data_IF_877093443409
#
_entry.id   IF_877093443409
#
_cell.length_a   1.000
_cell.length_b   1.000
_cell.length_c   1.000
_cell.angle_alpha   90.00
_cell.angle_beta   90.00
_cell.angle_gamma   90.00
#
_symmetry.space_group_name_H-M   'P 1'
#
loop_
_entity.id
_entity.type
_entity.pdbx_description
1 polymer ?
#
# COMPACT_ATOMS: atom_id res chain seq x y z
N UNK A 1 25.47 28.25 2.17
CA UNK A 1 26.13 26.82 1.11
C UNK A 1 24.63 26.32 1.00
N UNK A 2 24.12 26.40 -0.69
CA UNK A 2 22.63 25.78 -0.43
C UNK A 2 22.88 24.10 -0.66
N UNK A 3 22.77 23.08 0.00
CA UNK A 3 22.55 21.55 -0.51
C UNK A 3 21.44 21.86 -1.60
N UNK A 4 21.35 21.30 -2.29
CA UNK A 4 20.47 21.05 -3.24
C UNK A 4 19.40 20.29 -3.00
N UNK A 5 18.49 20.81 -2.35
CA UNK A 5 17.63 19.60 -0.98
C UNK A 5 16.69 18.78 -2.02
N UNK A 6 17.32 16.97 -2.22
CA UNK A 6 16.72 16.31 -2.74
C UNK A 6 15.55 16.56 -1.97
N UNK A 7 14.42 16.48 -2.60
CA UNK A 7 12.70 16.84 -2.95
C UNK A 7 12.08 15.35 -2.40
N UNK A 8 11.36 15.07 -1.25
CA UNK A 8 10.53 13.68 -1.32
C UNK A 8 10.16 12.97 -2.00
N UNK A 9 9.67 13.64 -3.16
CA UNK A 9 9.17 13.06 -4.84
C UNK A 9 10.36 12.46 -5.15
N UNK A 10 11.54 12.90 -5.65
CA UNK A 10 12.49 12.98 -5.88
C UNK A 10 13.48 11.30 -5.10
N UNK A 11 13.10 11.52 -4.11
CA UNK A 11 13.43 9.84 -2.94
C UNK A 11 12.77 8.81 -3.25
N UNK A 12 11.43 9.41 -3.48
CA UNK A 12 10.22 7.91 -3.74
C UNK A 12 10.64 7.69 -5.27
N UNK A 13 10.91 8.67 -6.20
CA UNK A 13 10.92 7.91 -7.46
C UNK A 13 11.97 7.08 -8.08
N UNK A 14 13.23 7.93 -7.43
CA UNK A 14 14.66 7.48 -7.46
C UNK A 14 14.53 5.43 -6.62
N UNK A 15 13.81 6.05 -5.44
CA UNK A 15 13.26 4.62 -4.43
C UNK A 15 12.81 3.25 -5.14
N UNK A 16 11.66 4.02 -5.98
CA UNK A 16 11.05 3.28 -7.47
C UNK A 16 11.89 2.62 -8.23
N UNK A 17 12.94 3.45 -9.11
CA UNK A 17 13.24 2.90 -10.23
C UNK A 17 15.01 2.14 -9.63
N UNK A 18 15.06 1.94 -8.32
CA UNK A 18 16.10 1.64 -7.69
C UNK A 18 15.63 0.02 -7.71
N UNK A 19 14.48 -0.24 -7.67
CA UNK A 19 13.42 -1.38 -7.60
C UNK A 19 13.23 -2.15 -8.84
N UNK A 20 13.25 -1.09 -9.97
CA UNK A 20 12.48 -1.48 -11.15
C UNK A 20 11.05 -1.67 -11.21
N UNK A 21 10.69 -0.74 -10.28
CA UNK A 21 8.99 -0.43 -10.15
C UNK A 21 8.75 0.67 -10.76
N UNK A 22 8.12 0.60 -11.36
CA UNK A 22 7.06 2.14 -11.92
C UNK A 22 6.08 2.70 -11.05
N UNK A 23 6.33 4.15 -10.88
CA UNK A 23 5.97 5.09 -9.82
C UNK A 23 4.44 5.34 -9.90
N UNK A 24 3.99 5.52 -11.40
CA UNK A 24 2.73 5.43 -11.69
C UNK A 24 2.10 4.05 -11.75
N UNK A 25 2.51 3.67 -11.95
CA UNK A 25 1.24 2.01 -12.20
C UNK A 25 1.35 1.63 -10.05
N UNK A 26 2.46 1.88 -9.15
CA UNK A 26 2.64 1.55 -8.06
C UNK A 26 1.43 2.37 -7.45
N UNK A 27 1.26 4.04 -7.88
CA UNK A 27 0.40 4.75 -7.57
C UNK A 27 -1.42 4.23 -7.91
N UNK A 28 -0.99 3.63 -9.14
CA UNK A 28 -2.97 3.10 -9.89
C UNK A 28 -2.77 1.56 -8.74
N UNK A 29 -2.36 0.81 -8.75
CA UNK A 29 -2.11 -0.41 -7.98
C UNK A 29 -3.01 0.09 -6.33
N UNK A 30 -1.62 0.65 -6.06
CA UNK A 30 -2.10 1.04 -4.59
C UNK A 30 -3.31 2.09 -4.16
N UNK A 31 -3.82 2.87 -4.93
CA UNK A 31 -5.45 3.60 -5.34
C UNK A 31 -6.57 2.79 -4.54
N UNK A 32 -6.26 1.70 -5.59
CA UNK A 32 -7.18 1.13 -6.20
C UNK A 32 -7.45 0.32 -4.30
N UNK A 33 -6.50 -0.10 -4.15
CA UNK A 33 -6.65 -1.42 -2.92
C UNK A 33 -6.68 -0.58 -1.83
N UNK A 34 -6.20 1.39 -1.58
CA UNK A 34 -6.57 2.24 -0.31
C UNK A 34 -7.68 2.57 -0.63
N UNK A 35 -8.56 2.68 -1.84
CA UNK A 35 -10.26 2.99 -1.94
C UNK A 35 -10.95 1.76 -1.22
N UNK A 36 -10.43 0.59 -1.49
CA UNK A 36 -11.40 -0.75 -1.09
C UNK A 36 -10.95 -0.86 0.74
N UNK A 37 -10.40 -0.44 1.44
CA UNK A 37 -9.25 -0.28 2.97
C UNK A 37 -10.71 -0.86 3.70
N UNK A 38 -11.79 0.54 3.84
CA UNK A 38 -12.40 0.83 4.88
C UNK A 38 -13.85 -0.34 4.49
N UNK A 39 -14.10 -0.63 3.33
CA UNK A 39 -14.94 -1.66 2.59
C UNK A 39 -14.74 -3.10 2.78
N UNK A 40 -13.39 -3.40 2.88
CA UNK A 40 -13.02 -4.67 3.28
C UNK A 40 -12.72 -4.63 4.52
N UNK A 41 -12.26 -3.91 5.38
CA UNK A 41 -11.90 -3.89 6.65
C UNK A 41 -13.54 -4.32 7.52
N UNK A 42 -14.13 -3.67 7.16
CA UNK A 42 -15.69 -3.30 7.34
C UNK A 42 -16.58 -5.09 7.05
N UNK A 43 -16.66 -5.58 5.94
CA UNK A 43 -16.79 -6.78 5.29
C UNK A 43 -15.77 -8.23 6.22
N UNK A 44 -14.42 -8.46 6.51
CA UNK A 44 -13.97 -9.03 7.54
C UNK A 44 -14.18 -9.18 8.64
N UNK A 45 -14.74 -8.19 9.18
CA UNK A 45 -15.55 -8.15 10.89
C UNK A 45 -16.50 -8.16 10.48
N UNK A 46 -17.31 -8.57 9.41
CA UNK A 46 -19.17 -9.01 9.44
C UNK A 46 -19.00 -10.61 9.42
N UNK A 47 -17.91 -11.02 8.50
CA UNK A 47 -18.32 -12.43 8.14
C UNK A 47 -17.67 -13.29 9.17
N UNK A 48 -16.73 -12.81 10.53
CA UNK A 48 -16.48 -13.52 11.96
C UNK A 48 -15.20 -14.44 11.33
N UNK A 49 -14.67 -15.05 12.34
CA UNK A 49 -13.62 -15.62 12.87
C UNK A 49 -13.14 -17.19 11.42
N UNK A 50 -14.65 -17.79 11.41
CA UNK A 50 -15.06 -18.84 10.27
C UNK A 50 -14.11 -18.07 8.90
N UNK A 51 -14.68 -17.46 8.58
CA UNK A 51 -14.06 -16.51 7.32
C UNK A 51 -13.13 -16.90 7.25
N UNK A 52 -12.37 -16.01 8.30
CA UNK A 52 -10.40 -15.60 8.18
C UNK A 52 -9.79 -16.71 8.52
N UNK A 53 -10.36 -17.89 8.93
CA UNK A 53 -9.86 -19.19 9.19
C UNK A 53 -9.35 -19.88 7.96
N UNK A 54 -10.10 -19.94 6.80
CA UNK A 54 -10.51 -20.54 5.73
C UNK A 54 -9.53 -19.94 4.24
N UNK A 55 -9.66 -18.25 4.59
CA UNK A 55 -9.53 -17.26 3.70
C UNK A 55 -7.74 -16.72 3.71
N UNK A 56 -7.25 -17.10 5.12
CA UNK A 56 -5.66 -17.03 5.39
C UNK A 56 -4.60 -17.49 4.97
N UNK A 57 -4.40 -17.49 3.39
CA UNK A 57 -3.90 -17.37 2.49
C UNK A 57 -2.61 -16.65 2.33
N UNK A 58 -2.28 -15.95 3.15
CA UNK A 58 -1.15 -14.54 3.13
C UNK A 58 -0.01 -14.68 2.12
N UNK A 59 0.08 -16.03 2.04
CA UNK A 59 1.14 -16.25 1.35
C UNK A 59 1.21 -15.98 -0.26
N UNK A 60 -0.15 -16.56 -0.84
CA UNK A 60 -0.35 -16.04 -1.97
C UNK A 60 -0.70 -14.84 -2.19
N UNK A 61 -1.33 -13.76 -0.99
CA UNK A 61 -1.76 -12.39 -1.39
C UNK A 61 0.01 -11.85 -1.81
N UNK A 62 0.68 -12.06 -1.10
CA UNK A 62 2.41 -11.42 -1.08
C UNK A 62 2.42 -11.82 -2.33
N UNK A 63 3.04 -12.47 -2.64
CA UNK A 63 3.42 -13.47 -4.02
C UNK A 63 2.88 -12.54 -5.14
N UNK A 64 1.72 -12.77 -5.10
CA UNK A 64 0.68 -12.50 -6.18
C UNK A 64 0.48 -10.57 -6.41
N UNK A 65 0.60 -9.91 -5.00
CA UNK A 65 1.55 -8.31 -4.91
C UNK A 65 2.64 -8.34 -5.40
N UNK A 66 3.72 -8.80 -5.38
CA UNK A 66 5.06 -8.72 -5.59
C UNK A 66 5.08 -8.78 -7.44
N UNK A 67 4.13 -9.59 -7.74
CA UNK A 67 4.13 -9.86 -9.58
C UNK A 67 3.20 -8.89 -9.80
N UNK A 68 2.17 -8.59 -9.28
CA UNK A 68 1.14 -7.15 -9.79
C UNK A 68 2.37 -6.38 -9.95
N UNK A 69 3.06 -6.02 -9.35
CA UNK A 69 4.00 -4.56 -8.79
C UNK A 69 4.85 -4.91 -10.09
N UNK A 70 5.47 -6.09 -10.43
CA UNK A 70 6.77 -6.03 -11.35
C UNK A 70 6.09 -6.70 -12.29
N UNK A 71 4.80 -6.54 -12.90
CA UNK A 71 4.21 -7.04 -14.13
C UNK A 71 3.03 -6.48 -14.20
N UNK A 72 2.67 -5.15 -14.17
CA UNK A 72 1.51 -4.09 -13.90
C UNK A 72 0.84 -4.44 -14.85
N UNK A 73 1.03 -4.66 -16.64
CA UNK A 73 0.62 -4.84 -17.44
C UNK A 73 -0.07 -6.16 -18.09
N UNK A 74 0.51 -7.36 -17.55
CA UNK A 74 -0.12 -8.61 -17.20
C UNK A 74 -1.69 -8.51 -16.71
N UNK A 75 -2.15 -7.69 -15.96
CA UNK A 75 -3.46 -7.55 -15.22
C UNK A 75 -4.20 -6.47 -15.47
N UNK A 76 -5.14 -6.85 -16.12
CA UNK A 76 -6.26 -6.25 -16.21
C UNK A 76 -6.60 -5.51 -15.04
N UNK A 77 -7.87 -4.07 -15.72
CA UNK A 77 -8.49 -3.74 -14.57
C UNK A 77 -9.50 -4.63 -13.83
N UNK A 78 -9.89 -5.66 -14.10
CA UNK A 78 -10.45 -6.09 -13.00
C UNK A 78 -10.03 -6.67 -11.99
N UNK A 79 -8.82 -7.27 -12.91
CA UNK A 79 -8.02 -8.63 -11.98
C UNK A 79 -7.43 -7.54 -10.84
N UNK A 80 -7.04 -6.78 -11.38
CA UNK A 80 -6.48 -5.53 -9.94
C UNK A 80 -7.32 -5.13 -9.17
N UNK A 81 -8.74 -5.35 -9.48
CA UNK A 81 -9.76 -4.64 -8.52
C UNK A 81 -10.28 -5.68 -7.46
N UNK A 82 -10.39 -6.97 -8.27
CA UNK A 82 -10.80 -8.26 -7.75
C UNK A 82 -9.56 -8.18 -6.49
N UNK A 83 -8.20 -8.22 -6.92
CA UNK A 83 -7.18 -8.41 -5.93
C UNK A 83 -7.02 -7.47 -4.94
N UNK A 84 -7.32 -5.92 -5.03
CA UNK A 84 -7.37 -4.69 -4.14
C UNK A 84 -8.59 -5.65 -2.97
N UNK A 85 -9.62 -5.88 -3.01
CA UNK A 85 -10.92 -6.11 -3.00
C UNK A 85 -10.25 -7.34 -1.85
N UNK A 86 -9.95 -8.26 -2.36
CA UNK A 86 -9.75 -9.86 -1.76
C UNK A 86 -8.58 -9.33 -0.65
N UNK A 87 -7.66 -8.70 -0.72
CA UNK A 87 -6.73 -7.90 0.31
C UNK A 87 -6.95 -6.83 1.23
N UNK A 88 -7.83 -6.10 0.80
CA UNK A 88 -8.84 -5.07 1.55
C UNK A 88 -9.40 -6.01 2.94
N UNK A 89 -10.42 -7.22 2.97
CA UNK A 89 -11.05 -8.10 3.36
C UNK A 89 -9.80 -8.75 4.45
N UNK A 90 -8.18 -8.93 4.31
CA UNK A 90 -7.63 -9.62 4.94
C UNK A 90 -7.48 -8.71 6.34
N UNK A 91 -7.31 -9.52 7.65
CA UNK A 91 -6.79 -9.20 8.21
C UNK A 91 -5.49 -8.86 8.73
N UNK A 92 -4.29 -9.44 8.17
CA UNK A 92 -2.80 -8.91 8.19
C UNK A 92 -2.70 -7.62 7.30
N UNK A 93 -3.67 -7.15 6.53
CA UNK A 93 -3.45 -6.30 5.64
C UNK A 93 -3.84 -4.69 6.37
N UNK A 94 -4.87 -4.85 7.17
CA UNK A 94 -5.13 -4.10 8.08
C UNK A 94 -4.04 -3.84 9.36
N UNK A 95 -3.44 -4.81 9.88
CA UNK A 95 -2.21 -4.43 10.84
C UNK A 95 -1.23 -4.65 10.37
N UNK A 96 -1.06 -4.73 8.91
CA UNK A 96 0.47 -4.16 8.58
C UNK A 96 0.33 -2.78 7.72
N UNK A 97 -0.77 -2.02 7.72
CA UNK A 97 -1.61 -0.82 6.65
C UNK A 97 -0.87 0.31 8.55
N UNK A 98 -0.82 -0.03 9.54
CA UNK A 98 -0.90 0.98 10.75
C UNK A 98 0.79 0.88 10.83
N UNK A 99 1.39 -0.40 10.68
CA UNK A 99 2.73 -0.08 10.90
C UNK A 99 3.60 0.34 9.76
N UNK A 100 2.62 0.44 8.40
CA UNK A 100 3.44 1.07 7.27
C UNK A 100 3.41 2.91 7.46
N UNK A 101 1.71 3.09 7.70
CA UNK A 101 1.90 4.77 8.46
C UNK A 101 2.51 5.22 9.59
N UNK A 102 3.20 4.27 10.19
CA UNK A 102 4.68 4.71 11.21
C UNK A 102 6.19 4.54 10.76
N UNK A 103 6.14 3.57 10.05
CA UNK A 103 7.29 3.67 8.92
C UNK A 103 7.37 4.95 7.87
N UNK A 104 5.71 5.15 7.51
CA UNK A 104 6.62 6.76 6.29
C UNK A 104 6.47 8.02 7.40
N UNK A 105 6.58 7.77 8.93
CA UNK A 105 6.75 8.90 9.51
C UNK A 105 8.23 9.23 10.22
N UNK A 106 8.66 8.02 9.79
CA UNK A 106 10.33 8.21 9.96
C UNK A 106 11.03 8.40 9.13
N UNK A 107 10.57 8.66 7.82
CA UNK A 107 11.55 8.46 6.16
C UNK A 107 12.75 9.36 6.00
N UNK A 108 12.04 10.90 6.38
CA UNK A 108 12.82 11.96 6.27
C UNK A 108 11.74 13.39 7.17
N UNK A 109 12.09 14.60 6.47
CA UNK A 109 11.49 15.83 7.19
C UNK A 109 9.17 15.99 7.75
N UNK A 110 8.96 16.03 5.83
CA UNK A 110 8.19 16.43 5.64
C UNK A 110 7.07 15.53 5.83
N UNK A 111 7.23 13.97 6.64
CA UNK A 111 6.53 13.11 6.47
C UNK A 111 5.34 12.44 7.52
N UNK A 112 4.92 13.51 8.30
CA UNK A 112 4.09 13.36 8.91
C UNK A 112 2.92 13.52 8.59
N UNK A 113 2.97 14.61 7.09
CA UNK A 113 2.00 14.77 5.84
C UNK A 113 1.33 13.36 5.13
N UNK A 114 2.43 12.89 4.79
CA UNK A 114 1.85 11.86 4.00
C UNK A 114 1.42 10.34 4.74
N UNK A 115 1.94 10.61 6.04
CA UNK A 115 0.94 9.84 6.88
C UNK A 115 -0.37 10.36 7.14
N UNK A 116 -0.77 11.51 7.38
CA UNK A 116 -1.54 11.87 7.98
C UNK A 116 -2.69 11.61 6.82
N UNK A 117 -2.16 11.98 5.43
CA UNK A 117 -3.24 11.86 4.34
C UNK A 117 -3.65 10.52 4.14
N UNK A 118 -2.85 9.36 3.79
CA UNK A 118 -3.03 7.90 3.82
C UNK A 118 -4.02 7.48 5.14
N UNK A 119 -3.85 8.19 6.65
CA UNK A 119 -4.58 8.02 7.94
C UNK A 119 -6.42 8.28 7.38
N UNK A 120 -6.43 9.74 6.97
CA UNK A 120 -7.13 10.64 7.05
C UNK A 120 -8.48 10.46 5.98
N UNK A 121 -7.48 9.73 5.05
CA UNK A 121 -8.57 9.94 3.53
C UNK A 121 -8.67 8.42 3.41
N UNK A 122 -8.00 7.48 3.78
CA UNK A 122 -8.33 6.09 3.65
C UNK A 122 -8.94 5.36 4.95
N UNK A 123 -8.31 5.16 5.97
CA UNK A 123 -8.10 4.59 7.25
C UNK A 123 -8.66 5.09 8.28
N UNK A 124 -9.53 5.76 9.05
CA UNK A 124 -9.92 6.14 9.92
C UNK A 124 -11.26 5.53 10.34
N UNK A 125 -11.94 5.33 8.62
CA UNK A 125 -13.30 4.30 9.09
C UNK A 125 -14.11 4.92 7.85
N UNK A 126 -15.44 4.58 7.49
CA UNK A 126 -16.44 4.69 6.34
C UNK A 126 -16.97 6.06 6.36
N UNK A 127 -16.64 6.38 7.82
CA UNK A 127 -18.13 7.84 8.30
C UNK A 127 -16.99 8.82 8.46
N UNK A 128 -15.99 8.00 8.82
CA UNK A 128 -14.58 9.16 9.58
C UNK A 128 -13.48 9.95 8.59
N UNK A 129 -13.40 9.09 7.22
CA UNK A 129 -12.29 9.50 6.44
C UNK A 129 -12.69 10.84 6.21
N UNK A 130 -11.76 11.40 5.98
CA UNK A 130 -11.74 13.45 5.16
C UNK A 130 -12.07 13.22 3.56
N UNK A 131 -12.71 14.07 3.03
CA UNK A 131 -12.66 14.70 1.52
C UNK A 131 -11.22 15.13 1.25
N UNK A 132 -10.82 14.99 0.15
CA UNK A 132 -9.81 15.29 -0.40
C UNK A 132 -9.62 16.84 -0.52
N UNK A 133 -11.37 17.91 -0.13
CA UNK A 133 -11.39 19.38 -0.37
C UNK A 133 -10.96 19.57 1.12
N UNK A 134 -11.69 18.78 2.62
CA UNK A 134 -11.41 18.44 3.65
C UNK A 134 -9.92 18.97 4.23
N UNK A 135 -9.33 17.45 3.21
CA UNK A 135 -7.88 17.27 3.92
C UNK A 135 -6.69 18.28 3.36
N UNK A 136 -7.56 19.18 2.00
CA UNK A 136 -6.38 20.40 1.46
C UNK A 136 -6.74 21.52 2.37
N UNK A 137 -7.69 21.87 2.72
CA UNK A 137 -7.78 23.35 3.50
C UNK A 137 -7.02 22.94 4.85
N UNK A 138 -6.92 21.79 5.74
CA UNK A 138 -6.74 21.45 7.02
C UNK A 138 -4.79 21.66 7.14
N UNK A 139 -4.32 21.09 5.53
CA UNK A 139 -3.29 20.95 5.18
C UNK A 139 -2.34 22.79 4.72
N UNK A 140 -3.28 23.47 4.56
CA UNK A 140 -3.18 24.46 3.62
C UNK A 140 -2.45 24.86 2.41
N UNK A 141 -2.82 23.36 1.76
CA UNK A 141 -2.37 23.29 0.36
C UNK A 141 -3.11 23.58 -0.67
N UNK A 142 -2.73 24.32 -1.88
CA UNK A 142 -3.28 24.40 -3.44
C UNK A 142 -3.74 23.19 -3.82
N UNK A 143 -4.40 22.90 -4.94
CA UNK A 143 -4.85 21.69 -5.40
C UNK A 143 -4.12 20.93 -6.25
N UNK A 144 -2.64 21.63 -7.04
CA UNK A 144 -2.08 20.77 -7.60
C UNK A 144 -1.18 20.28 -6.44
N UNK A 145 -0.47 21.22 -5.49
CA UNK A 145 0.10 20.73 -4.70
C UNK A 145 -0.25 19.51 -3.75
N UNK A 146 -1.27 19.61 -3.40
CA UNK A 146 -2.07 18.62 -2.90
C UNK A 146 -2.06 17.01 -3.60
N UNK A 147 -2.66 16.91 -4.66
CA UNK A 147 -2.36 15.50 -5.56
C UNK A 147 -1.45 15.56 -5.91
N UNK A 148 -0.11 16.17 -6.05
CA UNK A 148 1.51 15.91 -6.03
C UNK A 148 1.19 14.99 -4.28
N UNK A 149 1.53 15.73 -3.49
CA UNK A 149 1.73 15.12 -2.36
C UNK A 149 0.99 14.16 -1.74
N UNK A 150 -0.13 13.79 -2.25
CA UNK A 150 -1.04 12.70 -1.92
C UNK A 150 -0.47 11.66 -3.05
N UNK A 151 -0.36 11.60 -4.34
CA UNK A 151 0.51 10.38 -5.42
C UNK A 151 1.70 10.02 -4.57
N UNK A 152 2.48 10.96 -4.03
CA UNK A 152 3.55 10.81 -3.06
C UNK A 152 3.10 9.73 -2.30
N UNK A 153 2.57 10.42 -1.39
CA UNK A 153 2.12 9.39 -0.11
C UNK A 153 1.30 7.93 -0.22
N UNK A 154 0.73 7.81 -1.63
CA UNK A 154 0.69 6.86 -2.16
C UNK A 154 1.30 5.52 -2.61
N UNK A 155 1.99 6.50 -3.23
CA UNK A 155 3.32 5.46 -3.91
C UNK A 155 4.17 5.09 -2.21
N UNK A 156 4.40 5.98 -2.22
CA UNK A 156 5.53 5.94 -0.68
C UNK A 156 4.70 4.32 0.53
N UNK A 157 3.69 4.57 0.77
CA UNK A 157 2.93 3.60 1.52
C UNK A 157 2.79 2.29 0.57
N UNK A 158 2.77 2.36 -0.83
CA UNK A 158 2.82 0.85 -1.95
C UNK A 158 4.26 -0.04 -1.60
N UNK A 159 5.29 1.06 -1.69
CA UNK A 159 6.59 0.68 -1.58
C UNK A 159 7.09 0.46 -0.07
N UNK A 160 6.26 0.55 0.99
CA UNK A 160 6.69 -0.15 1.94
C UNK A 160 5.77 -1.55 2.44
N UNK A 161 5.05 -1.84 1.61
CA UNK A 161 4.21 -2.47 1.78
C UNK A 161 4.76 -3.49 0.73
N UNK A 162 4.98 -3.26 -0.02
CA UNK A 162 6.11 -3.98 -1.60
C UNK A 162 7.57 -4.94 -0.76
N UNK A 163 7.73 -3.45 0.25
CA UNK A 163 8.80 -4.33 0.89
C UNK A 163 9.08 -5.14 1.74
N UNK A 164 7.96 -4.94 2.50
CA UNK A 164 7.43 -6.08 3.84
C UNK A 164 7.08 -7.36 2.87
N UNK A 165 6.07 -7.56 1.74
CA UNK A 165 5.78 -9.05 0.63
C UNK A 165 7.30 -9.34 0.26
N UNK A 166 8.27 -8.26 0.03
CA UNK A 166 9.21 -9.14 -0.47
C UNK A 166 9.99 -9.56 0.35
N UNK A 167 10.18 -9.01 2.11
CA UNK A 167 11.44 -9.72 2.96
C UNK A 167 10.56 -11.03 3.31
N UNK A 168 9.35 -11.17 3.62
CA UNK A 168 8.14 -12.11 3.67
C UNK A 168 8.69 -13.52 2.76
N UNK A 169 8.14 -13.22 1.60
CA UNK A 169 8.73 -13.84 0.56
C UNK A 169 9.49 -14.60 0.46
N UNK A 170 11.21 -14.29 0.48
CA UNK A 170 12.15 -14.42 0.43
C UNK A 170 12.39 -15.24 2.18
N UNK A 171 11.79 -15.11 3.20
CA UNK A 171 12.07 -15.81 4.69
C UNK A 171 11.20 -17.13 4.42
N UNK A 172 10.31 -17.03 3.27
CA UNK A 172 9.00 -17.93 3.15
C UNK A 172 9.45 -19.06 2.38
N UNK A 173 10.74 -18.69 1.06
CA UNK A 173 11.11 -19.32 0.53
C UNK A 173 12.39 -20.23 1.55
N UNK A 174 13.46 -19.58 1.64
CA UNK A 174 14.48 -20.00 2.92
C UNK A 174 13.71 -20.65 3.70
N UNK A 175 12.63 -20.96 4.52
CA UNK A 175 12.60 -21.64 5.13
C UNK A 175 11.82 -23.14 4.59
N UNK A 176 11.55 -23.14 3.55
CA UNK A 176 10.67 -24.17 2.53
C UNK A 176 9.58 -24.18 2.94
N UNK A 177 8.81 -23.41 2.64
CA UNK A 177 7.56 -23.27 3.07
C UNK A 177 6.84 -23.02 1.40
N UNK A 178 7.53 -22.02 0.57
CA UNK A 178 7.28 -21.85 -0.56
C UNK A 178 8.12 -22.40 -1.36
N UNK A 179 7.67 -22.76 -2.67
CA UNK A 179 8.96 -23.03 -3.94
C UNK A 179 9.31 -21.53 -4.62
N UNK A 180 10.34 -21.47 -5.28
CA UNK A 180 11.02 -20.66 -6.40
C UNK A 180 9.67 -19.33 -6.95
N UNK A 181 8.59 -20.26 -7.07
CA UNK A 181 7.52 -19.71 -7.62
C UNK A 181 6.83 -18.88 -6.70
N UNK A 182 6.61 -19.13 -5.60
CA UNK A 182 5.58 -19.14 -4.54
C UNK A 182 4.39 -19.89 -4.23
N UNK A 183 4.72 -21.02 -4.55
CA UNK A 183 3.85 -22.00 -4.81
C UNK A 183 4.34 -22.72 -3.01
N UNK A 184 2.84 -23.04 -2.47
CA UNK A 184 3.33 -23.96 -1.21
C UNK A 184 3.54 -25.14 -1.63
N UNK A 185 4.72 -25.67 -0.63
CA UNK A 185 4.77 -26.78 -0.41
C UNK A 185 4.69 -27.87 0.86
N UNK A 186 4.24 -28.73 -0.10
CA UNK A 186 2.92 -29.83 0.65
C UNK A 186 4.31 -30.72 1.88
#
# INVERSE_FOLDING_TARGET
MYVIGITAHEVIVNECLARGIDYDEMYVIIRELMIKYNAGKAFAKRMGRGWLNNVSKKIPYRTQFIDIVAHPYNYNKKERKSFAWKVACEVWYSEKSILVLEQMKAFVEERVVFAHIIDSVYMRGENTSKTDLAMRLELHMGRTKYFDVKKDAIVLYGLLIWKYCKKRDREDKENGIIDENGNIID
#
